data_IF_802924141775
#
_entry.id   IF_802924141775
#
_cell.length_a   1.000
_cell.length_b   1.000
_cell.length_c   1.000
_cell.angle_alpha   90.00
_cell.angle_beta   90.00
_cell.angle_gamma   90.00
#
_symmetry.space_group_name_H-M   'P 1'
#
loop_
_entity.id
_entity.type
_entity.pdbx_description
1 polymer ?
#
# COMPACT_ATOMS: atom_id res chain seq x y z
N UNK A 1 2.68 51.16 6.44
CA UNK A 1 2.61 50.55 5.07
C UNK A 1 4.35 49.77 4.91
N UNK A 2 4.55 48.44 5.20
CA UNK A 2 5.95 48.27 4.96
C UNK A 2 6.53 47.85 3.55
N UNK A 3 6.82 48.25 2.64
CA UNK A 3 7.09 47.32 1.63
C UNK A 3 8.82 46.86 1.65
N UNK A 4 8.61 46.00 1.17
CA UNK A 4 10.17 45.05 0.89
C UNK A 4 10.52 46.08 -0.14
N UNK A 5 11.86 46.16 -0.79
CA UNK A 5 12.57 46.77 -1.79
C UNK A 5 13.64 45.70 -2.14
N UNK A 6 13.80 45.42 -3.40
CA UNK A 6 14.65 43.98 -3.97
C UNK A 6 15.24 44.90 -5.09
N UNK A 7 16.85 43.69 -5.19
CA UNK A 7 17.42 44.60 -6.23
C UNK A 7 16.76 43.73 -7.81
N UNK A 8 17.22 44.76 -8.76
CA UNK A 8 16.70 44.29 -10.22
C UNK A 8 17.60 43.15 -10.77
N UNK A 9 17.54 42.08 -10.35
CA UNK A 9 18.01 41.06 -11.87
C UNK A 9 17.54 40.80 -12.87
N UNK A 10 18.61 40.12 -13.80
CA UNK A 10 18.47 39.71 -15.05
C UNK A 10 17.35 38.73 -15.01
N UNK A 11 16.68 38.74 -16.27
CA UNK A 11 15.44 37.39 -16.75
C UNK A 11 16.19 36.20 -16.21
N UNK A 12 14.98 35.27 -15.64
CA UNK A 12 15.41 33.91 -15.28
C UNK A 12 16.51 34.53 -13.50
N UNK A 13 16.63 35.00 -13.09
CA UNK A 13 17.13 35.47 -11.70
C UNK A 13 16.19 35.62 -10.96
N UNK A 14 16.10 35.89 -9.61
CA UNK A 14 15.22 35.99 -8.15
C UNK A 14 15.90 36.81 -7.23
N UNK A 15 15.61 38.17 -6.93
CA UNK A 15 16.19 38.91 -6.00
C UNK A 15 15.32 38.73 -4.43
N UNK A 16 15.50 37.78 -3.54
CA UNK A 16 14.84 37.68 -2.48
C UNK A 16 16.24 37.71 -1.18
N UNK A 17 15.68 38.89 -0.37
CA UNK A 17 16.21 39.09 0.81
C UNK A 17 15.57 38.40 1.89
N UNK A 18 16.05 37.19 2.14
CA UNK A 18 15.88 36.33 3.97
C UNK A 18 14.72 36.99 4.87
N UNK A 19 15.78 38.19 5.20
CA UNK A 19 15.35 39.19 6.49
C UNK A 19 14.06 39.84 6.39
N UNK A 20 13.14 39.68 4.93
CA UNK A 20 11.86 40.06 5.08
C UNK A 20 11.36 39.16 5.11
N UNK A 21 11.52 37.53 5.24
CA UNK A 21 10.77 36.17 5.64
C UNK A 21 10.79 36.05 7.20
N UNK A 22 9.67 36.18 8.07
CA UNK A 22 9.79 35.74 9.44
C UNK A 22 9.67 34.53 9.59
N UNK A 23 11.39 33.45 10.09
CA UNK A 23 11.73 32.60 10.57
C UNK A 23 12.19 31.78 8.77
N UNK A 24 12.59 30.62 9.26
CA UNK A 24 13.29 29.63 8.25
C UNK A 24 12.11 29.15 7.83
N UNK A 25 11.84 28.79 6.14
CA UNK A 25 10.84 28.48 5.53
C UNK A 25 10.29 27.29 6.16
N UNK A 26 9.46 26.69 6.40
CA UNK A 26 8.31 25.89 6.43
C UNK A 26 8.14 24.55 5.73
N UNK A 27 8.39 23.54 6.02
CA UNK A 27 8.47 22.71 5.22
C UNK A 27 7.38 22.53 4.46
N UNK A 28 6.64 21.90 3.30
CA UNK A 28 5.22 22.37 2.59
C UNK A 28 4.74 20.70 3.25
N UNK A 29 3.68 21.18 3.93
CA UNK A 29 2.66 20.22 4.47
C UNK A 29 1.44 19.43 2.52
N UNK A 30 1.77 18.61 2.54
CA UNK A 30 1.43 18.15 1.88
C UNK A 30 0.30 17.06 2.38
N UNK A 31 -0.52 17.29 3.36
CA UNK A 31 -1.82 16.88 3.60
C UNK A 31 -3.34 16.97 3.00
N UNK A 32 -4.24 15.92 2.83
CA UNK A 32 -5.19 16.07 2.73
C UNK A 32 -5.79 17.81 3.46
N UNK A 33 -6.73 18.35 2.22
CA UNK A 33 -7.18 19.86 2.46
C UNK A 33 -8.98 19.82 1.95
N UNK A 34 -9.38 18.66 3.29
CA UNK A 34 -10.87 18.76 3.27
C UNK A 34 -11.91 19.98 3.07
N UNK A 35 -12.73 20.34 1.82
CA UNK A 35 -13.65 21.32 1.80
C UNK A 35 -14.69 21.37 1.86
N UNK A 36 -15.43 20.25 1.57
CA UNK A 36 -16.72 19.34 1.51
C UNK A 36 -17.07 18.71 3.03
N UNK A 37 -18.50 18.90 2.88
CA UNK A 37 -18.65 17.95 4.08
C UNK A 37 -18.10 16.86 4.36
N UNK A 38 -18.51 15.86 2.92
CA UNK A 38 -18.15 14.57 2.61
C UNK A 38 -16.34 14.68 3.10
N UNK A 39 -15.77 15.76 2.14
CA UNK A 39 -14.59 15.10 2.98
C UNK A 39 -14.03 15.32 3.81
N UNK A 40 -14.73 16.45 4.71
CA UNK A 40 -14.24 16.46 6.09
C UNK A 40 -14.59 15.40 6.97
N UNK A 41 -15.63 14.50 6.62
CA UNK A 41 -16.49 13.64 7.02
C UNK A 41 -15.51 12.21 7.35
N UNK A 42 -14.88 12.20 5.59
CA UNK A 42 -13.70 10.89 5.63
C UNK A 42 -12.75 11.45 6.29
N UNK A 43 -12.14 12.53 6.13
CA UNK A 43 -10.90 12.87 7.07
C UNK A 43 -11.17 12.99 8.89
N UNK A 44 -11.69 13.07 9.23
CA UNK A 44 -12.60 12.54 10.37
C UNK A 44 -12.04 10.98 11.15
N UNK A 45 -11.77 10.06 10.40
CA UNK A 45 -11.81 9.00 10.14
C UNK A 45 -10.44 8.92 10.86
N UNK A 46 -9.63 9.53 10.80
CA UNK A 46 -7.91 9.53 11.33
C UNK A 46 -6.99 9.00 10.44
N UNK A 47 -5.95 8.49 10.40
CA UNK A 47 -4.85 8.35 10.23
C UNK A 47 -5.09 7.18 8.44
N UNK A 48 -5.99 6.27 8.79
CA UNK A 48 -6.03 5.30 7.64
C UNK A 48 -6.57 6.29 6.42
N UNK A 49 -7.67 6.96 6.79
CA UNK A 49 -8.22 7.80 5.92
C UNK A 49 -7.21 8.44 5.29
N UNK A 50 -6.34 9.65 6.09
CA UNK A 50 -5.51 10.58 5.49
C UNK A 50 -4.53 9.13 3.91
N UNK A 51 -4.43 8.35 4.99
CA UNK A 51 -2.94 7.35 4.25
C UNK A 51 -3.93 6.76 2.66
N UNK A 52 -5.10 6.43 2.91
CA UNK A 52 -5.89 5.93 2.03
C UNK A 52 -5.89 7.30 0.72
N UNK A 53 -6.21 8.79 1.03
CA UNK A 53 -6.62 9.87 0.39
C UNK A 53 -5.35 10.12 -0.53
N UNK A 54 -4.24 9.85 0.44
CA UNK A 54 -2.50 9.81 -0.58
C UNK A 54 -2.32 8.82 -1.32
N UNK A 55 -2.87 7.65 -1.17
CA UNK A 55 -2.70 6.76 -1.74
C UNK A 55 -3.34 7.25 -2.88
N UNK A 56 -4.58 7.35 -3.00
CA UNK A 56 -5.39 7.46 -4.43
C UNK A 56 -5.27 8.76 -5.13
N UNK A 57 -4.29 9.31 -4.48
CA UNK A 57 -3.77 10.52 -4.88
C UNK A 57 -2.97 10.12 -6.04
N UNK A 58 -1.53 9.29 -5.48
CA UNK A 58 -0.81 9.00 -5.81
C UNK A 58 -0.93 7.88 -7.06
N UNK A 59 -2.22 7.64 -7.01
CA UNK A 59 -2.33 6.76 -8.23
C UNK A 59 -3.63 7.49 -9.62
N UNK A 60 -3.40 8.36 -9.14
CA UNK A 60 -3.89 9.41 -10.05
C UNK A 60 -5.36 9.28 -10.19
N UNK A 61 -6.29 8.97 -8.86
CA UNK A 61 -7.84 8.68 -8.71
C UNK A 61 -8.59 9.90 -9.30
N UNK A 62 -9.49 10.17 -10.57
CA UNK A 62 -10.05 11.18 -10.96
C UNK A 62 -11.03 11.08 -10.60
N UNK A 63 -12.00 9.85 -9.88
CA UNK A 63 -13.27 9.89 -9.04
C UNK A 63 -13.48 9.85 -7.90
N UNK A 64 -12.25 10.52 -7.29
CA UNK A 64 -12.21 10.27 -5.73
C UNK A 64 -13.32 10.60 -4.85
N UNK A 65 -13.90 12.09 -5.63
CA UNK A 65 -15.21 12.86 -4.60
C UNK A 65 -16.39 11.67 -4.77
N UNK A 66 -16.84 11.05 -5.69
CA UNK A 66 -17.97 10.27 -5.82
C UNK A 66 -17.73 8.62 -4.98
N UNK A 67 -16.32 8.71 -5.15
CA UNK A 67 -15.87 7.51 -4.01
C UNK A 67 -15.72 7.33 -2.80
N UNK A 68 -15.63 8.43 -2.17
CA UNK A 68 -15.81 9.25 -0.67
C UNK A 68 -17.48 9.08 -0.29
N UNK A 69 -17.86 9.57 -1.16
CA UNK A 69 -19.83 9.07 -0.88
C UNK A 69 -19.66 7.82 -0.63
N UNK A 70 -19.36 7.05 -1.53
CA UNK A 70 -19.71 5.23 -1.43
C UNK A 70 -19.07 4.71 -0.27
N UNK A 71 -17.79 5.30 0.29
CA UNK A 71 -16.56 4.76 1.44
C UNK A 71 -17.97 5.45 2.65
N UNK A 72 -18.29 6.59 2.25
CA UNK A 72 -18.89 6.87 3.64
C UNK A 72 -20.16 6.14 3.88
N UNK A 73 -21.29 5.74 2.91
CA UNK A 73 -22.15 4.85 2.85
C UNK A 73 -21.78 3.63 3.33
N UNK A 74 -20.90 2.72 2.88
CA UNK A 74 -20.05 1.65 3.43
C UNK A 74 -20.31 1.53 4.97
N UNK A 75 -19.32 2.90 5.79
CA UNK A 75 -19.33 3.00 7.32
C UNK A 75 -20.99 3.03 7.39
N UNK A 76 -21.78 3.81 6.92
CA UNK A 76 -22.52 3.40 7.94
C UNK A 76 -23.62 2.03 7.85
N UNK A 77 -22.85 1.31 6.17
CA UNK A 77 -23.74 0.25 6.96
C UNK A 77 -23.36 -0.97 7.42
N UNK A 78 -22.15 -0.62 7.95
CA UNK A 78 -20.76 -1.94 8.01
C UNK A 78 -20.60 -1.43 9.73
N UNK A 79 -20.35 -0.40 10.07
CA UNK A 79 -19.97 0.44 11.40
C UNK A 79 -18.78 0.86 10.92
N UNK A 80 -18.23 2.42 11.59
CA UNK A 80 -16.90 2.90 11.80
C UNK A 80 -16.03 2.09 11.65
N UNK A 81 -16.03 1.09 12.76
CA UNK A 81 -14.76 0.24 13.10
C UNK A 81 -14.13 -0.90 11.74
N UNK A 82 -15.48 -1.22 11.64
CA UNK A 82 -14.99 -2.39 9.94
C UNK A 82 -14.72 -1.55 8.80
N UNK A 83 -14.81 -0.35 8.74
CA UNK A 83 -14.51 0.69 7.31
C UNK A 83 -13.32 1.14 7.96
N UNK A 84 -12.65 1.54 9.03
CA UNK A 84 -11.30 1.76 9.47
C UNK A 84 -10.46 1.13 9.18
N UNK A 85 -10.74 -0.26 9.70
CA UNK A 85 -10.09 -1.99 9.33
C UNK A 85 -10.01 -2.14 7.99
N UNK A 86 -11.07 -1.70 7.27
CA UNK A 86 -11.15 -2.07 5.80
C UNK A 86 -10.33 -1.50 5.44
N UNK A 87 -9.91 0.16 5.46
CA UNK A 87 -9.01 0.91 4.54
C UNK A 87 -8.00 0.66 4.88
N UNK A 88 -7.63 0.29 6.38
CA UNK A 88 -5.84 0.19 7.02
C UNK A 88 -5.64 -1.29 5.99
N UNK A 89 -6.58 -1.86 5.55
CA UNK A 89 -5.87 -3.10 4.62
C UNK A 89 -5.71 -2.87 3.17
N UNK A 90 -6.71 -1.93 2.72
CA UNK A 90 -6.68 -1.18 1.49
C UNK A 90 -5.51 -0.78 1.39
N UNK A 91 -5.07 0.03 2.21
CA UNK A 91 -3.61 1.12 2.20
C UNK A 91 -2.69 -0.33 2.25
N UNK A 92 -2.56 -1.06 3.09
CA UNK A 92 -1.62 -1.96 3.19
C UNK A 92 -1.20 -3.22 1.76
N UNK A 93 -2.36 -3.12 1.05
CA UNK A 93 -2.50 -3.81 -0.69
C UNK A 93 -2.64 -2.71 -1.68
N UNK A 94 -2.57 -1.33 -1.09
CA UNK A 94 -2.09 -0.44 -2.24
C UNK A 94 -3.53 -0.35 -3.24
N UNK A 95 -4.74 -1.14 -2.72
CA UNK A 95 -5.92 -0.67 -3.35
C UNK A 95 -6.37 0.07 -2.80
N UNK A 96 -7.02 1.18 -3.72
CA UNK A 96 -7.36 2.61 -3.28
C UNK A 96 -8.95 2.89 -4.01
N UNK A 97 -9.53 2.12 -4.43
CA UNK A 97 -11.07 2.14 -4.69
C UNK A 97 -12.41 1.71 -3.96
N UNK A 98 -13.20 2.33 -4.15
CA UNK A 98 -14.65 2.20 -3.06
C UNK A 98 -14.82 0.78 -3.23
N UNK A 99 -14.55 -0.01 -4.53
CA UNK A 99 -14.78 -1.66 -4.82
C UNK A 99 -13.99 -2.61 -4.03
N UNK A 100 -12.95 -2.28 -4.09
CA UNK A 100 -12.02 -2.59 -2.79
C UNK A 100 -12.24 -2.74 -1.63
N UNK A 101 -12.86 -1.91 -1.19
CA UNK A 101 -13.08 -1.45 0.11
C UNK A 101 -14.59 -2.66 0.30
N UNK A 102 -15.06 -2.34 -0.35
CA UNK A 102 -16.49 -2.89 -0.11
C UNK A 102 -16.29 -4.67 -0.72
N UNK A 103 -14.97 -4.93 -0.73
CA UNK A 103 -14.91 -6.42 -1.32
C UNK A 103 -13.88 -6.86 0.05
N UNK A 104 -13.24 -6.16 0.66
CA UNK A 104 -12.46 -6.28 1.77
C UNK A 104 -13.39 -6.78 3.00
N UNK A 105 -14.50 -5.62 2.84
CA UNK A 105 -15.60 -5.50 4.09
C UNK A 105 -16.53 -7.11 4.05
N UNK A 106 -16.93 -7.50 2.59
CA UNK A 106 -17.55 -8.96 2.22
C UNK A 106 -16.54 -9.89 2.45
N UNK A 107 -14.93 -10.16 2.64
CA UNK A 107 -14.44 -10.70 2.84
C UNK A 107 -13.94 -11.16 4.82
N UNK A 108 -14.27 -10.34 5.41
CA UNK A 108 -14.39 -10.35 6.70
C UNK A 108 -12.62 -10.77 6.97
N UNK A 109 -13.10 -11.44 8.37
CA UNK A 109 -11.52 -12.05 9.09
C UNK A 109 -11.05 -12.85 7.98
N UNK A 110 -11.41 -13.33 7.20
CA UNK A 110 -10.71 -14.57 6.68
C UNK A 110 -9.37 -13.85 5.45
N UNK A 111 -9.66 -12.53 5.45
CA UNK A 111 -8.48 -11.76 4.75
C UNK A 111 -6.67 -11.84 5.01
N UNK A 112 -6.21 -12.18 4.12
CA UNK A 112 -4.30 -12.10 4.69
C UNK A 112 -4.06 -10.62 5.43
N UNK A 113 -3.30 -11.03 6.14
CA UNK A 113 -2.18 -10.34 6.60
C UNK A 113 -1.17 -9.55 6.19
N UNK A 114 -0.55 -8.66 5.32
CA UNK A 114 0.44 -8.39 4.92
C UNK A 114 1.66 -8.17 6.24
N UNK A 115 2.68 -8.64 5.63
CA UNK A 115 3.76 -9.08 6.99
C UNK A 115 4.87 -8.37 6.37
N UNK A 116 5.77 -7.59 6.63
CA UNK A 116 7.06 -7.08 5.91
C UNK A 116 7.91 -8.53 5.89
N UNK A 117 8.70 -8.78 4.78
CA UNK A 117 9.55 -9.67 4.52
C UNK A 117 10.01 -9.91 6.08
N UNK A 118 10.22 -11.50 6.37
CA UNK A 118 11.27 -11.69 7.75
C UNK A 118 12.59 -11.75 7.51
N UNK A 119 13.38 -11.37 8.33
CA UNK A 119 14.98 -11.87 8.56
C UNK A 119 15.04 -13.02 7.32
N UNK A 120 16.20 -12.86 6.63
CA UNK A 120 16.79 -14.13 5.90
C UNK A 120 17.46 -15.13 6.73
N UNK A 121 16.59 -16.39 6.33
CA UNK A 121 16.79 -17.52 7.20
C UNK A 121 18.06 -18.11 6.68
N UNK A 122 19.64 -17.77 7.03
CA UNK A 122 20.15 -18.75 6.68
C UNK A 122 20.79 -19.65 7.71
N UNK A 123 20.15 -20.80 7.35
CA UNK A 123 20.26 -22.02 7.55
C UNK A 123 21.47 -23.02 6.93
N UNK A 124 22.32 -23.44 7.26
CA UNK A 124 23.29 -24.68 6.63
C UNK A 124 22.38 -25.84 6.94
N UNK A 125 21.57 -25.99 5.51
CA UNK A 125 21.02 -27.16 5.10
C UNK A 125 22.06 -28.23 4.97
N UNK A 126 21.75 -29.44 5.69
CA UNK A 126 22.49 -30.94 5.43
C UNK A 126 22.67 -31.24 3.99
N UNK A 127 23.72 -31.37 3.19
CA UNK A 127 23.60 -32.03 2.19
C UNK A 127 23.30 -33.18 2.27
N UNK A 128 22.08 -33.27 1.41
CA UNK A 128 21.74 -34.46 1.17
C UNK A 128 22.76 -35.29 -0.07
N UNK A 129 22.94 -36.83 0.23
CA UNK A 129 24.17 -37.43 -0.50
C UNK A 129 22.98 -37.55 -1.95
N UNK A 130 23.63 -37.20 -3.00
CA UNK A 130 23.21 -37.61 -4.30
C UNK A 130 23.65 -39.36 -4.62
N UNK A 131 22.52 -39.66 -4.64
CA UNK A 131 23.02 -40.93 -5.07
C UNK A 131 22.86 -41.37 -6.67
N UNK A 132 23.73 -41.81 -7.64
CA UNK A 132 24.22 -41.88 -8.81
C UNK A 132 23.14 -42.56 -9.54
N UNK A 133 23.12 -41.62 -11.18
CA UNK A 133 21.54 -42.13 -11.72
C UNK A 133 21.51 -43.91 -12.18
N UNK A 134 23.14 -44.12 -12.07
CA UNK A 134 23.31 -45.43 -12.64
C UNK A 134 22.56 -46.51 -11.59
N UNK A 135 22.33 -46.12 -10.08
CA UNK A 135 21.50 -46.80 -9.36
C UNK A 135 20.26 -46.60 -9.54
N UNK A 136 19.79 -46.31 -10.35
CA UNK A 136 17.94 -46.27 -10.59
C UNK A 136 17.88 -46.78 -12.04
N UNK A 137 18.83 -47.54 -13.09
CA UNK A 137 18.90 -47.98 -13.87
C UNK A 137 18.10 -49.41 -13.40
N UNK A 138 16.64 -49.38 -13.95
CA UNK A 138 16.06 -50.46 -14.07
C UNK A 138 16.36 -51.72 -14.86
N UNK A 139 17.05 -52.83 -14.29
CA UNK A 139 17.14 -53.56 -14.86
C UNK A 139 16.10 -54.40 -15.85
N UNK A 140 16.34 -55.08 -17.43
CA UNK A 140 15.43 -55.98 -17.52
C UNK A 140 14.68 -56.75 -16.74
N UNK A 141 13.63 -56.64 -16.25
CA UNK A 141 12.44 -57.95 -15.54
C UNK A 141 12.73 -58.95 -16.05
N UNK A 142 13.91 -60.06 -15.01
CA UNK A 142 13.86 -61.21 -15.09
C UNK A 142 12.70 -62.09 -15.60
N UNK A 143 12.91 -62.69 -16.51
CA UNK A 143 11.89 -63.80 -17.09
C UNK A 143 12.40 -65.01 -16.20
N UNK A 144 12.16 -65.28 -14.83
CA UNK A 144 12.10 -65.86 -13.45
C UNK A 144 10.53 -67.29 -13.64
N UNK A 145 10.17 -67.26 -14.21
CA UNK A 145 9.51 -68.25 -14.54
C UNK A 145 9.61 -69.76 -15.77
N UNK A 146 9.90 -70.34 -15.51
CA UNK A 146 9.60 -71.63 -15.67
C UNK A 146 10.55 -73.29 -15.96
N UNK A 147 10.26 -73.59 -14.61
CA UNK A 147 10.26 -75.36 -15.22
C UNK A 147 11.15 -76.14 -15.97
N UNK A 148 11.76 -76.71 -15.08
CA UNK A 148 12.05 -78.59 -15.75
C UNK A 148 12.44 -79.47 -13.93
N UNK A 149 11.18 -80.29 -13.66
CA UNK A 149 11.38 -81.61 -12.80
C UNK A 149 12.75 -81.95 -12.29
#
# INVERSE_FOLDING_TARGET
MIVAEHELVAPDSASILDEHYDGPRLAPSRGPRPKTSVEKQFCALGADAEAFLVGAAAIGNTRLAAELEILLALGAAHGTDALIAALHRAVAFRRFRAADVRSILAAGTGTPQPRPAGDALILDLPVAPMRSLDAYKIGPVGADDEVIS
#
